data_IF_864432597203
#
_entry.id   IF_864432597203
#
_cell.length_a   1.000
_cell.length_b   1.000
_cell.length_c   1.000
_cell.angle_alpha   90.00
_cell.angle_beta   90.00
_cell.angle_gamma   90.00
#
_symmetry.space_group_name_H-M   'P 1'
#
loop_
_entity.id
_entity.type
_entity.pdbx_description
1 polymer ?
#
# COMPACT_ATOMS: atom_id res chain seq x y z
N UNK A 1 -13.53 -15.73 -10.76
CA UNK A 1 -13.53 -14.60 -11.76
C UNK A 1 -14.72 -13.64 -11.41
N UNK A 2 -15.75 -13.58 -12.21
CA UNK A 2 -16.53 -12.41 -12.66
C UNK A 2 -17.67 -12.29 -10.84
N UNK A 3 -18.12 -13.75 -10.68
CA UNK A 3 -18.94 -13.70 -9.36
C UNK A 3 -17.99 -13.00 -8.16
N UNK A 4 -16.78 -13.20 -8.17
CA UNK A 4 -15.97 -12.42 -6.75
C UNK A 4 -16.05 -10.80 -7.51
N UNK A 5 -16.11 -10.48 -8.57
CA UNK A 5 -16.24 -9.03 -9.23
C UNK A 5 -16.98 -8.50 -9.22
N UNK A 6 -18.26 -9.16 -9.22
CA UNK A 6 -19.45 -8.69 -9.08
C UNK A 6 -19.94 -8.48 -6.87
N UNK A 7 -18.90 -9.26 -6.51
CA UNK A 7 -19.49 -9.21 -4.70
C UNK A 7 -18.75 -8.34 -4.66
N UNK A 8 -17.69 -7.84 -4.90
CA UNK A 8 -16.91 -6.63 -4.27
C UNK A 8 -17.68 -5.60 -4.71
N UNK A 9 -18.35 -5.39 -5.96
CA UNK A 9 -19.01 -4.45 -6.28
C UNK A 9 -19.95 -3.96 -5.60
N UNK A 10 -21.31 -4.96 -5.16
CA UNK A 10 -22.45 -4.63 -5.11
C UNK A 10 -22.61 -5.11 -3.24
N UNK A 11 -21.29 -5.89 -2.63
CA UNK A 11 -21.78 -6.47 -1.67
C UNK A 11 -20.18 -5.92 -0.27
N UNK A 12 -20.15 -6.78 0.09
CA UNK A 12 -18.37 -6.78 0.80
C UNK A 12 -17.91 -8.30 0.28
N UNK A 13 -16.44 -8.26 0.21
CA UNK A 13 -15.55 -9.17 0.36
C UNK A 13 -14.71 -9.19 1.47
N UNK A 14 -14.15 -10.58 1.65
CA UNK A 14 -12.95 -11.07 2.73
C UNK A 14 -11.59 -11.28 1.72
N UNK A 15 -10.25 -11.58 2.00
CA UNK A 15 -9.78 -11.53 1.45
C UNK A 15 -8.39 -11.52 2.11
N UNK A 16 -7.62 -12.57 2.42
CA UNK A 16 -6.23 -12.95 3.14
C UNK A 16 -5.03 -12.38 2.08
N UNK A 17 -4.66 -11.37 2.99
CA UNK A 17 -3.05 -10.57 2.64
C UNK A 17 -2.19 -10.42 3.31
N UNK A 18 -1.87 -11.81 4.16
CA UNK A 18 -0.86 -11.77 5.09
C UNK A 18 0.28 -12.29 4.60
N UNK A 19 0.30 -12.09 3.21
CA UNK A 19 1.73 -11.89 2.35
C UNK A 19 2.70 -11.03 2.62
N UNK A 20 1.20 -9.81 2.65
CA UNK A 20 2.05 -8.03 3.00
C UNK A 20 2.16 -8.42 4.51
N UNK A 21 3.64 -8.79 5.04
CA UNK A 21 4.41 -8.99 6.28
C UNK A 21 4.73 -6.93 6.45
N UNK A 22 4.55 -7.29 7.81
CA UNK A 22 5.24 -6.43 8.88
C UNK A 22 6.02 -5.90 9.03
N UNK A 23 6.71 -4.99 8.81
CA UNK A 23 8.25 -4.82 9.25
C UNK A 23 8.25 -3.57 10.18
N UNK A 24 7.96 -3.57 11.39
CA UNK A 24 8.33 -2.78 12.90
C UNK A 24 9.48 -2.02 12.41
N UNK A 25 9.59 -0.70 12.67
CA UNK A 25 10.28 0.53 12.85
C UNK A 25 10.05 1.20 14.55
N UNK A 26 10.87 0.61 15.22
CA UNK A 26 10.74 1.12 16.79
C UNK A 26 11.57 1.80 17.65
N UNK A 27 11.09 2.83 18.68
CA UNK A 27 12.61 3.69 19.50
C UNK A 27 12.83 4.71 19.14
N UNK A 28 13.77 5.75 19.97
CA UNK A 28 13.90 6.99 19.76
C UNK A 28 14.34 7.61 18.21
N UNK A 29 14.66 7.04 17.88
CA UNK A 29 15.06 7.73 16.36
C UNK A 29 14.52 7.12 15.12
N UNK A 30 13.11 6.15 15.37
CA UNK A 30 12.66 5.34 14.35
C UNK A 30 11.71 6.91 13.67
N UNK A 31 11.21 7.38 13.60
CA UNK A 31 10.81 8.64 12.55
C UNK A 31 12.03 9.61 11.97
N UNK A 32 13.10 9.69 12.54
CA UNK A 32 13.67 10.10 11.95
C UNK A 32 14.50 8.92 10.64
N UNK A 33 14.57 7.79 11.00
CA UNK A 33 15.40 6.64 10.40
C UNK A 33 14.02 5.96 9.02
N UNK A 34 12.47 6.37 9.33
CA UNK A 34 11.43 6.15 8.42
C UNK A 34 11.50 7.39 7.52
N UNK A 35 11.99 8.53 7.99
CA UNK A 35 11.96 9.71 7.35
C UNK A 35 13.26 9.42 5.99
N UNK A 36 14.35 8.69 6.83
CA UNK A 36 15.50 8.63 5.88
C UNK A 36 15.23 7.51 4.85
N UNK A 37 14.44 6.48 4.85
CA UNK A 37 14.26 5.56 4.12
C UNK A 37 13.30 5.84 2.84
N UNK A 38 12.72 6.40 2.98
CA UNK A 38 11.10 6.93 2.18
C UNK A 38 11.27 8.28 1.77
N UNK A 39 11.08 8.66 0.48
CA UNK A 39 10.97 9.70 -0.31
C UNK A 39 10.23 10.95 -0.25
N UNK A 40 9.36 10.97 0.46
CA UNK A 40 8.61 12.27 0.95
C UNK A 40 8.94 11.85 2.98
N UNK A 41 8.46 13.20 3.23
CA UNK A 41 8.39 13.72 4.94
C UNK A 41 7.84 12.86 6.38
N UNK A 42 8.33 11.90 6.22
CA UNK A 42 7.84 11.21 7.54
C UNK A 42 6.77 12.40 9.20
N UNK A 43 7.41 13.28 8.73
CA UNK A 43 6.94 13.70 10.33
C UNK A 43 5.94 14.50 9.90
N UNK A 44 5.25 14.45 8.83
CA UNK A 44 4.02 15.31 8.57
C UNK A 44 2.95 13.41 8.59
N UNK A 45 3.04 12.88 8.84
CA UNK A 45 2.18 11.74 9.08
C UNK A 45 2.10 11.65 10.44
N UNK A 46 0.97 12.11 11.15
CA UNK A 46 0.50 11.99 12.50
C UNK A 46 0.32 10.67 13.05
N UNK A 47 0.61 10.57 14.26
CA UNK A 47 0.53 8.86 14.42
C UNK A 47 -1.48 8.58 14.79
N UNK A 48 -1.71 7.44 14.61
CA UNK A 48 -2.78 6.84 14.23
C UNK A 48 -3.19 7.54 13.09
N UNK A 49 -2.05 7.17 12.07
CA UNK A 49 -2.78 8.01 10.55
C UNK A 49 -1.52 6.16 9.55
N UNK A 50 -2.10 6.51 8.63
CA UNK A 50 -1.43 5.75 7.47
C UNK A 50 -0.85 6.39 6.13
N UNK A 51 -0.61 5.59 5.60
CA UNK A 51 -0.08 6.58 3.91
C UNK A 51 0.64 5.54 3.03
N UNK A 52 0.48 5.75 2.00
CA UNK A 52 0.92 5.03 1.13
C UNK A 52 2.49 5.77 0.38
N UNK A 53 3.46 5.25 0.67
CA UNK A 53 4.89 5.86 0.47
C UNK A 53 5.80 4.70 -0.36
N UNK A 54 7.24 5.49 -1.20
CA UNK A 54 7.87 4.77 -1.78
C UNK A 54 9.35 4.88 -1.05
N UNK A 55 10.10 3.66 -1.03
CA UNK A 55 11.37 3.65 -0.78
C UNK A 55 12.15 2.96 -2.52
N UNK A 56 12.95 3.94 -2.43
CA UNK A 56 13.94 3.81 -3.67
C UNK A 56 15.56 3.32 -2.97
N UNK A 57 16.05 2.58 -3.81
CA UNK A 57 17.14 2.70 -3.49
C UNK A 57 18.58 3.97 -4.26
N UNK A 58 19.72 3.80 -4.03
CA UNK A 58 20.41 4.88 -4.22
C UNK A 58 20.58 5.33 -6.09
N UNK A 59 20.15 4.78 -6.57
CA UNK A 59 20.04 5.06 -7.99
C UNK A 59 18.84 5.76 -8.36
N UNK A 60 17.67 5.59 -7.37
CA UNK A 60 16.15 6.11 -7.87
C UNK A 60 15.46 5.15 -7.81
N UNK A 61 15.85 3.34 -8.06
CA UNK A 61 14.81 2.72 -8.29
C UNK A 61 14.32 2.33 -7.42
N UNK A 62 12.92 1.95 -7.75
CA UNK A 62 11.94 1.21 -6.32
C UNK A 62 11.99 0.44 -6.02
N UNK A 63 12.20 0.24 -4.06
CA UNK A 63 12.56 -0.93 -3.88
C UNK A 63 11.02 -1.51 -3.28
N UNK A 64 10.21 -1.11 -3.17
CA UNK A 64 8.88 -1.15 -2.42
C UNK A 64 8.14 0.31 -2.33
N UNK A 65 6.68 -0.22 -2.14
CA UNK A 65 5.62 0.93 -2.29
C UNK A 65 4.70 0.75 -1.05
N UNK A 66 5.05 0.20 0.43
CA UNK A 66 3.88 0.00 1.18
C UNK A 66 3.05 1.23 1.61
N UNK A 67 2.15 0.43 2.17
CA UNK A 67 1.01 1.51 3.56
C UNK A 67 2.51 1.63 4.66
N UNK A 68 2.60 2.63 5.24
CA UNK A 68 3.26 3.04 6.35
C UNK A 68 2.22 3.13 7.17
N UNK A 69 2.32 3.17 7.83
CA UNK A 69 1.40 2.59 9.43
C UNK A 69 2.22 3.75 10.93
N UNK A 70 1.70 4.48 11.29
CA UNK A 70 2.50 5.50 11.88
C UNK A 70 1.73 5.20 13.19
N UNK A 71 1.93 4.20 14.12
CA UNK A 71 1.11 3.72 15.09
C UNK A 71 1.30 4.44 16.70
N UNK A 72 2.44 5.13 17.15
CA UNK A 72 2.82 6.04 17.48
C UNK A 72 3.86 6.75 17.41
N UNK A 73 4.22 7.66 18.29
CA UNK A 73 5.57 8.52 17.92
C UNK A 73 7.12 8.13 17.85
N UNK A 74 7.11 6.93 18.27
CA UNK A 74 7.92 6.32 18.15
C UNK A 74 7.95 5.04 17.42
N UNK A 75 6.74 4.36 16.62
CA UNK A 75 6.98 3.21 16.45
C UNK A 75 6.10 3.38 15.16
N UNK A 76 6.51 2.97 13.75
CA UNK A 76 6.15 2.51 12.19
C UNK A 76 5.91 1.54 11.46
N UNK A 77 4.86 0.74 10.83
CA UNK A 77 5.19 -0.60 10.66
C UNK A 77 4.97 0.08 9.00
N UNK A 78 5.60 -0.86 8.52
CA UNK A 78 5.69 -1.07 6.67
C UNK A 78 4.72 -1.95 6.32
N UNK A 79 3.66 -1.81 5.77
CA UNK A 79 2.65 -3.01 5.09
C UNK A 79 3.78 -3.22 4.26
N UNK A 80 3.76 -4.67 3.74
CA UNK A 80 5.03 -4.32 2.48
C UNK A 80 4.56 -4.80 1.39
N UNK A 81 4.42 -4.25 0.22
CA UNK A 81 4.03 -5.16 -1.11
C UNK A 81 5.23 -6.52 -1.72
N UNK A 82 4.88 -6.45 -3.18
CA UNK A 82 5.68 -8.22 -3.59
C UNK A 82 7.50 -7.90 -3.52
N UNK A 83 7.78 -7.43 -2.71
CA UNK A 83 9.64 -7.26 -2.10
C UNK A 83 10.01 -7.14 -0.75
N UNK A 84 10.73 -7.96 -0.31
CA UNK A 84 11.46 -7.95 0.91
C UNK A 84 12.33 -6.77 1.21
N UNK A 85 12.21 -5.90 2.23
CA UNK A 85 12.76 -4.93 2.76
C UNK A 85 13.69 -4.76 3.93
N UNK A 86 12.96 -6.24 4.42
CA UNK A 86 13.50 -5.96 6.35
C UNK A 86 14.58 -6.13 6.32
N UNK A 87 15.55 -6.98 5.37
CA UNK A 87 16.74 -7.00 5.54
C UNK A 87 17.78 -5.96 4.88
N UNK A 88 17.21 -4.99 3.85
CA UNK A 88 17.05 -3.79 3.28
C UNK A 88 17.17 -2.69 4.53
N UNK A 89 15.83 -2.60 5.19
CA UNK A 89 16.04 -1.57 6.47
C UNK A 89 16.54 -2.02 7.62
N UNK A 90 17.28 -3.39 7.76
CA UNK A 90 18.35 -3.54 8.78
C UNK A 90 19.76 -3.12 8.09
N UNK A 91 19.88 -3.17 6.78
CA UNK A 91 21.45 -3.12 6.20
C UNK A 91 21.27 -1.72 5.97
N UNK A 92 20.40 -0.92 5.98
CA UNK A 92 20.43 0.50 6.09
C UNK A 92 21.04 1.14 7.11
N UNK A 93 21.00 0.26 8.59
CA UNK A 93 21.15 1.02 9.86
C UNK A 93 22.19 -0.07 10.65
N UNK A 94 23.13 -0.68 9.80
CA UNK A 94 23.88 -1.48 10.22
C UNK A 94 25.15 -0.80 11.18
N UNK A 95 25.25 0.65 10.30
CA UNK A 95 26.56 1.50 11.46
C UNK A 95 26.17 1.65 13.23
N UNK A 96 24.57 1.51 13.53
CA UNK A 96 23.47 2.03 14.33
C UNK A 96 23.81 3.38 14.84
N UNK A 97 23.86 4.46 13.54
CA UNK A 97 23.23 5.06 13.78
C UNK A 97 21.85 6.09 13.92
N UNK A 98 20.92 4.92 13.98
CA UNK A 98 19.87 5.65 14.32
C UNK A 98 19.21 4.22 15.74
N UNK A 99 18.98 5.07 16.58
CA UNK A 99 18.52 4.34 17.87
C UNK A 99 16.87 3.75 17.74
N UNK A 100 16.97 2.55 16.69
CA UNK A 100 15.83 1.73 16.89
C UNK A 100 15.88 0.51 16.37
N UNK A 101 14.65 -0.10 16.93
CA UNK A 101 14.89 -1.93 16.14
C UNK A 101 14.32 -1.82 14.91
N UNK A 102 14.68 -2.57 14.55
CA UNK A 102 14.06 -3.09 13.01
C UNK A 102 13.62 -4.24 12.47
N UNK A 103 12.62 -5.13 13.03
CA UNK A 103 12.09 -6.54 12.82
C UNK A 103 10.53 -6.89 12.57
N UNK A 104 10.41 -7.69 11.54
CA UNK A 104 9.01 -8.52 11.28
C UNK A 104 8.28 -9.21 12.29
N UNK A 105 7.43 -8.10 12.60
CA UNK A 105 6.42 -8.48 13.32
C UNK A 105 4.94 -9.21 13.38
N UNK A 106 4.76 -10.55 14.12
CA UNK A 106 3.57 -11.09 14.19
C UNK A 106 2.30 -10.28 14.19
N UNK A 107 2.15 -9.95 13.27
CA UNK A 107 0.83 -8.78 12.51
C UNK A 107 0.59 -9.51 10.68
N UNK A 108 -0.91 -9.76 10.69
CA UNK A 108 -0.91 -10.52 9.44
C UNK A 108 -2.76 -9.69 9.02
N UNK A 109 -2.75 -9.02 8.06
CA UNK A 109 -3.45 -8.05 7.25
C UNK A 109 -4.64 -9.17 6.22
N UNK A 110 -6.18 -8.46 7.00
CA UNK A 110 -7.13 -9.01 6.46
C UNK A 110 -7.89 -8.09 5.76
N UNK A 111 -8.31 -8.08 4.33
CA UNK A 111 -8.69 -6.89 3.39
C UNK A 111 -10.44 -7.01 3.50
N UNK A 112 -10.94 -6.06 4.33
CA UNK A 112 -12.88 -6.12 3.89
C UNK A 112 -12.97 -5.24 3.07
N UNK A 113 -13.53 -5.81 1.78
CA UNK A 113 -13.70 -4.85 0.70
C UNK A 113 -15.13 -4.52 0.18
N UNK A 114 -15.63 -3.50 -0.66
CA UNK A 114 -17.25 -3.48 -0.92
C UNK A 114 -18.03 -2.42 -0.39
N UNK A 115 -18.74 -2.26 -0.68
CA UNK A 115 -19.90 -1.06 -0.41
C UNK A 115 -20.76 -1.10 0.81
N UNK A 116 -20.50 -2.19 1.68
CA UNK A 116 -20.66 -3.10 2.58
C UNK A 116 -20.00 -3.31 3.30
N UNK A 117 -18.88 -3.13 3.74
CA UNK A 117 -17.69 -2.99 4.38
C UNK A 117 -17.81 -2.20 5.27
N UNK A 118 -18.05 -1.16 5.66
CA UNK A 118 -18.37 0.00 6.63
C UNK A 118 -19.62 -0.68 7.64
N UNK A 119 -20.94 -1.47 7.09
CA UNK A 119 -21.45 -1.83 7.87
C UNK A 119 -20.76 -2.90 8.52
N UNK A 120 -20.28 -3.99 8.04
CA UNK A 120 -19.76 -4.83 8.65
C UNK A 120 -18.96 -4.29 9.43
N UNK A 121 -18.23 -3.82 9.43
CA UNK A 121 -17.12 -3.32 10.26
C UNK A 121 -17.78 -2.35 11.65
N UNK A 122 -18.74 -2.05 11.62
CA UNK A 122 -19.41 -1.73 12.64
C UNK A 122 -20.21 -2.63 13.32
N UNK A 123 -20.63 -3.35 12.78
CA UNK A 123 -21.51 -4.69 13.53
C UNK A 123 -20.16 -5.68 14.55
N UNK A 124 -18.68 -5.76 13.79
CA UNK A 124 -17.56 -6.34 14.48
C UNK A 124 -17.00 -6.07 15.19
N UNK A 125 -17.52 -4.04 15.47
CA UNK A 125 -16.42 -3.23 16.55
C UNK A 125 -17.28 -2.32 17.03
N UNK A 126 -18.61 -2.68 17.13
CA UNK A 126 -19.49 -2.43 17.65
C UNK A 126 -19.13 -0.25 17.47
N UNK A 127 -19.53 0.22 19.20
CA UNK A 127 -18.67 1.60 19.32
C UNK A 127 -17.48 2.11 19.54
N UNK A 128 -16.54 0.97 19.51
CA UNK A 128 -15.22 0.97 19.94
C UNK A 128 -14.14 1.57 18.15
N UNK A 129 -15.29 2.36 17.45
CA UNK A 129 -14.37 2.61 16.34
C UNK A 129 -15.31 3.69 15.47
N UNK A 130 -14.83 4.96 15.39
CA UNK A 130 -16.19 5.85 14.63
C UNK A 130 -15.62 5.94 13.44
N UNK A 131 -16.27 4.88 12.65
CA UNK A 131 -16.03 4.17 11.15
C UNK A 131 -16.79 5.72 10.59
N UNK A 132 -18.09 6.27 10.83
CA UNK A 132 -18.49 7.48 10.58
C UNK A 132 -17.25 9.00 10.21
N UNK A 133 -16.67 8.86 10.76
CA UNK A 133 -15.77 10.37 11.02
C UNK A 133 -13.98 9.44 10.44
N UNK A 134 -14.09 8.34 10.40
CA UNK A 134 -12.56 7.61 9.76
C UNK A 134 -12.01 8.10 8.48
N UNK A 135 -11.10 8.96 8.63
CA UNK A 135 -10.74 9.44 7.39
C UNK A 135 -10.04 7.91 6.38
N UNK A 136 -9.99 8.53 5.17
CA UNK A 136 -8.79 7.63 4.59
C UNK A 136 -7.93 7.27 4.82
N UNK A 137 -6.84 6.49 4.67
CA UNK A 137 -5.81 6.16 5.95
C UNK A 137 -5.54 6.14 7.23
N UNK A 138 -6.98 6.84 7.71
CA UNK A 138 -7.25 6.46 9.72
C UNK A 138 -6.72 4.89 10.21
N UNK A 139 -6.22 5.02 11.04
CA UNK A 139 -5.87 4.20 12.34
C UNK A 139 -7.28 4.07 13.46
N UNK A 140 -7.21 2.53 13.65
CA UNK A 140 -7.87 2.49 15.03
C UNK A 140 -7.11 1.21 15.55
N UNK A 141 -7.25 1.29 17.15
CA UNK A 141 -7.00 -0.06 17.86
C UNK A 141 -8.30 -0.22 17.97
N UNK A 142 -8.68 -1.87 18.01
CA UNK A 142 -9.51 -2.80 18.11
C UNK A 142 -10.01 -3.64 18.79
N UNK A 143 -10.51 -4.43 19.15
CA UNK A 143 -10.99 -5.83 19.24
C UNK A 143 -11.64 -6.27 18.08
N UNK A 144 -11.38 -7.50 17.04
CA UNK A 144 -12.10 -8.43 16.21
C UNK A 144 -12.26 -9.50 16.80
N UNK A 145 -13.25 -10.17 17.00
CA UNK A 145 -13.58 -11.58 17.70
C UNK A 145 -12.78 -12.02 19.04
N UNK A 146 -12.57 -10.92 19.51
CA UNK A 146 -12.16 -10.29 20.68
C UNK A 146 -10.74 -10.28 20.63
N UNK A 147 -9.79 -10.47 19.56
CA UNK A 147 -8.39 -10.45 19.66
C UNK A 147 -8.03 -8.73 18.85
N UNK A 148 -6.37 -8.67 19.81
CA UNK A 148 -6.48 -7.01 19.11
C UNK A 148 -5.90 -6.53 18.07
N UNK A 149 -6.66 -5.58 17.53
CA UNK A 149 -6.28 -5.33 16.22
C UNK A 149 -5.88 -4.03 15.70
N UNK A 150 -4.98 -3.23 15.05
CA UNK A 150 -5.10 -2.43 14.33
C UNK A 150 -6.15 -1.96 13.18
N UNK A 151 -7.29 -1.53 12.74
CA UNK A 151 -7.37 -1.14 11.64
C UNK A 151 -7.25 -0.02 10.87
N UNK A 152 -7.07 -0.09 9.38
CA UNK A 152 -6.79 1.19 8.68
C UNK A 152 -8.01 1.31 7.66
N UNK A 153 -8.67 1.86 7.04
CA UNK A 153 -9.46 2.74 5.84
C UNK A 153 -8.76 2.93 5.27
N UNK A 154 -7.97 1.65 4.44
CA UNK A 154 -7.20 1.53 3.06
C UNK A 154 -7.88 0.21 2.54
N UNK A 155 -7.20 -0.15 0.79
CA UNK A 155 -7.26 -1.17 0.59
C UNK A 155 -6.57 -1.60 -0.88
N UNK A 156 -7.07 -2.90 -1.48
CA UNK A 156 -6.44 -2.79 -2.72
C UNK A 156 -6.95 -3.26 -3.99
N UNK A 157 -8.31 -2.35 -3.89
CA UNK A 157 -9.16 -2.80 -4.62
C UNK A 157 -10.39 -1.51 -5.77
N UNK A 158 -9.84 -0.04 -4.99
CA UNK A 158 -10.63 1.15 -5.47
C UNK A 158 -11.83 1.00 -4.89
N UNK A 159 -12.42 0.07 -3.95
CA UNK A 159 -13.46 -0.21 -3.68
C UNK A 159 -13.66 0.62 -2.52
N UNK A 160 -14.79 1.40 -1.62
CA UNK A 160 -14.30 1.31 -0.32
C UNK A 160 -14.29 0.05 1.35
N UNK A 161 -13.54 0.42 1.95
CA UNK A 161 -12.97 -0.80 2.06
C UNK A 161 -11.92 -0.56 3.73
N UNK A 162 -11.65 -1.60 4.24
CA UNK A 162 -10.74 -1.26 5.64
C UNK A 162 -9.78 -2.73 5.58
N UNK A 163 -9.05 -2.38 6.12
CA UNK A 163 -7.55 -3.83 6.36
C UNK A 163 -7.68 -3.82 8.23
N UNK A 164 -7.95 -5.06 8.65
CA UNK A 164 -7.76 -5.71 9.85
C UNK A 164 -6.48 -5.95 9.82
N UNK A 165 -5.28 -5.35 10.86
CA UNK A 165 -3.99 -5.84 11.52
C UNK A 165 -4.18 -6.32 12.36
N UNK A 166 -4.01 -8.23 12.14
CA UNK A 166 -4.35 -9.12 13.47
C UNK A 166 -2.79 -8.82 13.90
N UNK A 167 -2.80 -8.30 15.41
CA UNK A 167 -1.56 -8.94 16.53
C UNK A 167 -2.08 -10.24 16.58
N UNK A 168 -0.44 -10.93 16.88
CA UNK A 168 -0.40 -12.41 17.55
C UNK A 168 -1.24 -13.16 16.61
N UNK A 169 -1.06 -12.84 15.02
CA UNK A 169 -1.77 -14.00 14.22
C UNK A 169 -1.43 -15.18 14.11
N UNK A 170 -0.57 -15.71 14.13
CA UNK A 170 -0.06 -17.16 14.23
C UNK A 170 -1.04 -18.17 15.22
N UNK A 171 -1.67 -17.26 16.40
CA UNK A 171 -2.53 -17.27 17.73
C UNK A 171 -3.78 -17.23 17.39
N UNK A 172 -4.19 -16.21 16.44
CA UNK A 172 -5.05 -16.04 16.53
C UNK A 172 -5.97 -15.59 15.40
N UNK A 173 -5.43 -16.10 14.16
CA UNK A 173 -5.73 -16.13 12.94
C UNK A 173 -7.60 -16.49 12.69
N UNK A 174 -7.35 -17.95 13.11
CA UNK A 174 -8.75 -18.48 13.04
C UNK A 174 -9.91 -17.67 13.84
N UNK A 175 -9.82 -17.76 14.75
CA UNK A 175 -10.68 -16.69 15.64
C UNK A 175 -11.06 -15.20 15.21
N UNK A 176 -10.06 -14.74 14.49
CA UNK A 176 -10.47 -13.23 14.03
C UNK A 176 -11.23 -13.42 12.55
N UNK A 177 -10.89 -14.48 11.47
CA UNK A 177 -11.50 -14.86 10.56
C UNK A 177 -12.46 -15.69 10.53
N UNK A 178 -13.11 -16.23 11.25
CA UNK A 178 -14.59 -16.96 11.55
C UNK A 178 -15.27 -15.60 12.20
N UNK A 179 -14.96 -15.28 13.36
CA UNK A 179 -15.97 -13.64 13.56
C UNK A 179 -16.47 -12.88 12.39
N UNK A 180 -15.35 -12.37 11.58
CA UNK A 180 -15.84 -11.65 10.61
C UNK A 180 -16.47 -12.31 9.16
N UNK A 181 -16.29 -13.86 9.22
CA UNK A 181 -17.38 -14.68 8.00
C UNK A 181 -18.76 -14.77 8.97
N UNK A 182 -18.77 -14.96 10.04
CA UNK A 182 -19.91 -14.64 10.97
C UNK A 182 -20.44 -13.64 10.97
N UNK A 183 -20.61 -12.67 11.49
CA UNK A 183 -20.50 -11.27 10.70
C UNK A 183 -21.21 -10.88 9.34
N UNK A 184 -20.11 -11.62 8.46
CA UNK A 184 -20.54 -10.93 7.32
C UNK A 184 -21.94 -11.93 6.67
N UNK A 185 -22.40 -12.85 7.18
CA UNK A 185 -23.16 -14.06 7.00
C UNK A 185 -24.54 -12.87 6.55
N UNK A 186 -25.06 -11.66 7.09
CA UNK A 186 -26.18 -10.93 7.34
C UNK A 186 -25.58 -10.03 5.94
N UNK A 187 -24.34 -9.79 5.40
CA UNK A 187 -23.97 -8.70 4.99
C UNK A 187 -24.16 -9.44 3.38
N UNK A 188 -24.44 -10.78 3.17
CA UNK A 188 -23.76 -11.08 1.74
C UNK A 188 -21.97 -11.05 1.39
N UNK A 189 -21.57 -11.87 2.60
CA UNK A 189 -19.81 -11.48 2.50
C UNK A 189 -19.44 -12.78 1.55
N UNK A 190 -18.53 -12.38 0.77
CA UNK A 190 -17.53 -13.68 0.21
C UNK A 190 -16.60 -13.38 0.36
N UNK A 191 -15.96 -14.76 0.29
CA UNK A 191 -14.09 -14.81 0.80
C UNK A 191 -13.91 -14.80 -0.76
N UNK A 192 -12.41 -14.02 -0.86
CA UNK A 192 -12.45 -13.90 -2.23
C UNK A 192 -10.89 -13.87 -2.54
N UNK A 193 -10.30 -14.11 -3.58
CA UNK A 193 -8.86 -13.77 -3.73
C UNK A 193 -8.55 -12.40 -4.51
N UNK A 194 -7.55 -11.90 -4.35
CA UNK A 194 -6.62 -10.36 -4.81
C UNK A 194 -6.93 -10.30 -6.32
N UNK A 195 -7.07 -9.56 -7.17
CA UNK A 195 -7.50 -9.51 -8.47
C UNK A 195 -6.65 -8.52 -9.11
N UNK A 196 -6.23 -8.90 -10.01
CA UNK A 196 -5.46 -7.61 -10.99
C UNK A 196 -6.16 -6.39 -11.42
N UNK A 197 -7.20 -7.26 -12.01
CA UNK A 197 -8.22 -6.06 -13.17
C UNK A 197 -8.92 -5.53 -12.22
N UNK A 198 -8.84 -5.65 -11.02
CA UNK A 198 -9.73 -4.82 -9.74
C UNK A 198 -8.68 -3.49 -9.76
N UNK A 199 -7.44 -3.65 -9.34
CA UNK A 199 -6.50 -3.23 -8.72
C UNK A 199 -6.17 -2.06 -9.99
N UNK A 200 -6.19 -2.50 -11.49
CA UNK A 200 -5.48 -1.88 -12.59
C UNK A 200 -6.70 -1.17 -12.76
N UNK A 201 -8.10 -1.27 -13.03
CA UNK A 201 -9.02 -0.90 -12.81
C UNK A 201 -9.29 0.53 -12.30
N UNK A 202 -8.68 0.29 -10.64
CA UNK A 202 -8.79 1.69 -9.98
C UNK A 202 -7.27 2.49 -9.99
N UNK A 203 -6.54 2.29 -11.12
CA UNK A 203 -4.92 2.58 -11.31
C UNK A 203 -4.20 2.49 -10.04
N UNK A 204 -4.35 1.48 -9.59
CA UNK A 204 -3.12 0.99 -8.17
C UNK A 204 -2.17 0.34 -8.56
N UNK A 205 -1.31 0.48 -8.71
CA UNK A 205 -0.22 -0.66 -8.79
C UNK A 205 0.55 -1.55 -8.12
N UNK A 206 0.94 -2.38 -8.68
CA UNK A 206 1.78 -3.58 -8.06
C UNK A 206 3.03 -3.42 -8.11
N UNK A 207 3.84 -4.02 -7.04
CA UNK A 207 5.35 -3.75 -7.35
C UNK A 207 5.75 -5.12 -7.89
N UNK A 208 6.34 -5.67 -8.23
CA UNK A 208 6.73 -6.40 -9.60
C UNK A 208 5.72 -7.11 -10.31
N UNK A 209 4.93 -6.23 -10.87
CA UNK A 209 3.98 -6.51 -11.53
C UNK A 209 4.10 -4.91 -12.97
N UNK A 210 4.21 -3.93 -11.86
CA UNK A 210 3.93 -2.75 -13.14
C UNK A 210 5.27 -2.04 -12.62
N UNK A 211 6.16 -2.26 -11.90
CA UNK A 211 7.70 -1.60 -11.46
C UNK A 211 8.43 -2.60 -10.91
N UNK A 212 9.60 -2.46 -10.91
CA UNK A 212 10.69 -2.95 -9.65
C UNK A 212 11.99 -2.48 -9.53
N UNK A 213 12.72 -2.74 -8.82
CA UNK A 213 13.89 -1.83 -8.94
C UNK A 213 14.68 -0.86 -9.78
N UNK A 214 14.65 -1.34 -11.14
CA UNK A 214 14.98 -1.02 -12.30
C UNK A 214 14.01 0.34 -12.48
N UNK A 215 12.77 0.38 -12.51
CA UNK A 215 12.25 1.55 -12.21
C UNK A 215 12.32 2.62 -11.39
N UNK A 216 12.25 3.99 -12.09
CA UNK A 216 11.57 4.74 -11.12
C UNK A 216 10.49 5.63 -10.68
N UNK A 217 10.32 6.52 -9.47
CA UNK A 217 9.24 7.23 -9.73
C UNK A 217 8.70 7.75 -10.81
N UNK A 218 9.28 8.28 -11.68
CA UNK A 218 8.64 9.38 -12.65
C UNK A 218 8.07 8.61 -13.39
N UNK A 219 8.97 7.57 -14.38
CA UNK A 219 8.35 6.68 -15.23
C UNK A 219 7.00 5.83 -15.05
N UNK A 220 6.95 5.46 -13.48
CA UNK A 220 6.06 4.93 -13.01
C UNK A 220 4.57 5.72 -12.36
N UNK A 221 4.09 7.02 -12.69
CA UNK A 221 3.44 8.07 -12.46
C UNK A 221 3.35 8.57 -11.08
N UNK A 222 4.48 8.15 -10.26
CA UNK A 222 4.84 8.06 -8.61
C UNK A 222 5.63 9.30 -8.59
N UNK A 223 5.87 10.72 -8.98
CA UNK A 223 6.68 11.38 -9.27
C UNK A 223 6.49 12.24 -8.04
N UNK A 224 4.97 12.48 -7.82
CA UNK A 224 4.53 12.97 -6.77
C UNK A 224 4.83 12.65 -5.41
N UNK A 225 4.83 11.35 -5.26
CA UNK A 225 5.85 10.94 -3.81
C UNK A 225 6.59 11.17 -3.52
N UNK A 226 7.81 11.79 -4.59
CA UNK A 226 9.06 12.04 -4.12
C UNK A 226 9.46 13.47 -4.11
N UNK A 227 9.99 14.11 -3.08
CA UNK A 227 10.29 15.11 -2.12
C UNK A 227 11.47 15.56 -2.71
N UNK A 228 10.93 16.26 -3.74
CA UNK A 228 12.20 17.30 -4.91
C UNK A 228 11.86 19.08 -4.47
N UNK A 229 13.86 18.89 -3.87
CA UNK A 229 14.06 20.90 -3.55
C UNK A 229 13.40 21.39 -2.69
N UNK A 230 12.84 20.45 -1.64
CA UNK A 230 11.75 21.14 -0.31
C UNK A 230 10.54 21.70 -0.75
N UNK A 231 9.80 21.41 -2.16
CA UNK A 231 8.77 22.30 -2.89
C UNK A 231 7.66 20.80 -2.77
N UNK A 232 6.40 21.23 -1.85
CA UNK A 232 5.30 20.65 -2.11
C UNK A 232 4.42 20.29 -0.42
N UNK A 233 3.56 19.89 -0.42
CA UNK A 233 2.78 18.97 0.78
C UNK A 233 3.73 18.70 1.88
N UNK A 234 4.31 17.16 0.99
CA UNK A 234 5.00 16.57 1.84
C UNK A 234 6.83 16.46 1.55
N UNK A 235 6.58 17.61 0.88
CA UNK A 235 8.57 18.50 0.86
C UNK A 235 9.57 18.05 1.65
N UNK A 236 10.59 17.42 1.50
CA UNK A 236 11.63 17.70 3.26
C UNK A 236 12.45 18.11 2.59
N UNK A 237 13.75 18.99 3.59
CA UNK A 237 14.95 19.16 3.25
C UNK A 237 15.75 18.05 3.84
N UNK A 238 15.92 17.24 4.70
CA UNK A 238 16.26 16.24 4.60
C UNK A 238 16.85 15.72 4.10
N UNK A 239 18.10 14.79 4.45
CA UNK A 239 18.75 13.67 3.65
C UNK A 239 17.83 12.74 3.60
N UNK A 240 17.50 11.63 2.18
CA UNK A 240 16.97 10.23 2.08
C UNK A 240 17.46 9.36 1.28
N UNK A 241 17.71 8.56 1.03
CA UNK A 241 18.07 7.07 0.29
C UNK A 241 17.18 7.49 -1.01
N UNK A 242 18.40 7.51 -2.22
CA UNK A 242 18.14 8.18 -3.90
C UNK A 242 17.98 9.51 -3.89
N UNK A 243 17.99 10.10 -2.80
CA UNK A 243 17.71 11.87 -2.76
C UNK A 243 18.22 12.33 -4.14
N UNK A 244 19.57 12.11 -4.10
CA UNK A 244 20.36 12.89 -5.31
C UNK A 244 20.62 12.55 -6.69
N UNK A 245 20.16 11.06 -6.79
CA UNK A 245 19.77 10.52 -8.13
C UNK A 245 18.06 11.27 -8.19
N UNK A 246 17.27 11.06 -7.47
CA UNK A 246 15.86 11.58 -8.09
C UNK A 246 15.93 13.18 -8.02
N UNK A 247 16.86 14.31 -7.54
CA UNK A 247 16.74 15.36 -7.57
C UNK A 247 17.51 15.45 -9.35
N UNK A 248 18.15 14.90 -9.57
CA UNK A 248 19.28 15.07 -10.80
C UNK A 248 17.94 14.22 -11.86
N UNK A 249 16.98 13.23 -11.72
CA UNK A 249 15.85 13.09 -12.31
C UNK A 249 14.76 14.15 -12.65
N UNK A 250 14.71 14.67 -10.93
CA UNK A 250 13.92 15.94 -11.57
C UNK A 250 14.50 17.27 -12.13
N UNK A 251 15.61 17.19 -12.00
CA UNK A 251 15.94 18.47 -13.17
C UNK A 251 15.93 18.13 -14.46
N UNK A 252 16.21 16.87 -14.99
CA UNK A 252 16.31 16.36 -16.44
C UNK A 252 14.36 16.72 -17.03
N UNK A 253 13.50 16.41 -15.82
CA UNK A 253 12.29 16.35 -16.14
C UNK A 253 11.62 17.75 -16.45
N UNK A 254 12.29 18.81 -15.62
CA UNK A 254 12.04 20.20 -15.84
C UNK A 254 12.90 20.48 -16.85
N UNK A 255 13.69 20.30 -17.61
CA UNK A 255 14.45 20.61 -18.68
C UNK A 255 13.81 20.15 -20.14
N UNK A 256 12.56 19.35 -19.73
CA UNK A 256 11.73 18.15 -20.76
C UNK A 256 12.57 17.49 -20.99
N UNK A 257 13.89 16.82 -20.77
CA UNK A 257 14.06 15.49 -20.98
C UNK A 257 13.62 14.91 -20.24
N UNK A 258 13.43 13.24 -20.92
CA UNK A 258 12.93 12.13 -20.01
C UNK A 258 14.02 11.41 -19.27
N UNK A 259 14.18 11.17 -17.91
CA UNK A 259 15.24 10.31 -17.83
C UNK A 259 15.05 8.67 -17.40
N UNK A 260 14.11 8.52 -18.60
CA UNK A 260 13.78 6.98 -18.94
C UNK A 260 13.18 6.95 -20.10
N UNK A 261 13.76 5.44 -20.72
CA UNK A 261 13.01 5.19 -22.20
C UNK A 261 11.32 4.90 -21.94
N UNK A 262 10.66 4.46 -20.92
CA UNK A 262 9.56 3.93 -21.24
C UNK A 262 8.90 4.51 -19.90
N UNK A 263 7.83 4.27 -20.09
CA UNK A 263 6.70 5.28 -18.87
C UNK A 263 5.25 4.51 -19.13
N UNK A 264 5.35 4.19 -17.82
CA UNK A 264 3.99 3.70 -17.91
C UNK A 264 2.56 4.36 -17.99
N UNK A 265 1.74 3.63 -18.36
CA UNK A 265 0.63 4.45 -19.03
C UNK A 265 -0.76 3.71 -19.15
N UNK A 266 -1.86 4.53 -18.47
CA UNK A 266 -3.24 3.83 -18.95
C UNK A 266 -3.52 3.50 -20.35
N UNK A 267 -4.51 2.03 -20.56
CA UNK A 267 -5.03 2.27 -21.78
C UNK A 267 -6.63 2.17 -21.88
N UNK A 268 -7.18 2.56 -22.81
CA UNK A 268 -8.37 2.48 -22.92
C UNK A 268 -8.82 1.94 -24.24
N UNK A 269 -9.09 0.68 -24.03
CA UNK A 269 -9.49 0.07 -25.16
C UNK A 269 -11.31 0.15 -25.03
N UNK A 270 -11.23 0.52 -26.59
CA UNK A 270 -12.42 0.35 -27.50
C UNK A 270 -12.65 -1.13 -28.30
N UNK A 271 -13.71 -1.68 -28.71
CA UNK A 271 -14.47 -2.31 -29.16
C UNK A 271 -15.21 -3.34 -28.67
N UNK A 272 -15.21 -4.53 -28.93
CA UNK A 272 -16.32 -5.62 -28.54
C UNK A 272 -15.08 -6.13 -27.49
N UNK A 273 -16.40 -6.73 -25.95
CA UNK A 273 -15.07 -7.47 -25.29
C UNK A 273 -14.64 -9.37 -25.74
N UNK A 274 -13.50 -8.92 -24.90
CA UNK A 274 -12.65 -10.03 -25.22
C UNK A 274 -13.26 -11.39 -24.53
N UNK A 275 -13.60 -12.13 -25.75
CA UNK A 275 -14.63 -13.43 -25.38
C UNK A 275 -13.61 -14.75 -25.28
N UNK A 276 -12.29 -14.57 -25.43
CA UNK A 276 -11.32 -15.86 -25.28
C UNK A 276 -9.81 -15.61 -24.70
N UNK A 277 -9.25 -15.96 -23.79
CA UNK A 277 -8.20 -15.45 -22.88
C UNK A 277 -7.03 -16.18 -23.62
N UNK A 278 -6.11 -14.79 -24.20
CA UNK A 278 -5.01 -15.38 -24.61
C UNK A 278 -4.02 -15.55 -23.66
N UNK A 279 -3.22 -16.68 -23.73
CA UNK A 279 -2.11 -16.63 -22.55
C UNK A 279 -0.89 -15.68 -22.94
N UNK A 280 -0.78 -14.90 -23.85
CA UNK A 280 0.25 -14.63 -24.74
C UNK A 280 -0.02 -13.02 -24.37
N UNK A 281 1.71 -12.50 -24.49
CA UNK A 281 1.35 -11.17 -24.64
C UNK A 281 0.45 -10.30 -25.59
N UNK A 282 -0.10 -9.12 -25.76
CA UNK A 282 -1.02 -8.23 -26.66
C UNK A 282 -0.09 -7.50 -27.03
N UNK A 283 0.34 -7.42 -28.52
CA UNK A 283 0.63 -6.61 -29.04
C UNK A 283 0.11 -5.30 -28.77
N UNK A 284 -0.17 -4.21 -28.69
CA UNK A 284 -0.37 -2.90 -28.97
C UNK A 284 0.03 -2.00 -30.15
N UNK A 285 -0.52 -1.95 -30.93
CA UNK A 285 0.20 -1.09 -32.55
C UNK A 285 -0.87 0.25 -32.44
N UNK A 286 -0.33 1.43 -32.47
CA UNK A 286 -0.92 2.81 -32.22
C UNK A 286 -1.65 2.73 -33.49
N UNK A 287 -2.48 3.02 -33.64
CA UNK A 287 -3.42 3.50 -35.25
C UNK A 287 -3.01 4.34 -35.65
N UNK A 288 -2.40 3.72 -36.62
CA UNK A 288 -1.89 4.51 -38.12
C UNK A 288 -2.53 5.93 -38.01
N UNK A 289 -1.77 6.75 -37.53
CA UNK A 289 -2.08 8.43 -37.08
C UNK A 289 -1.78 9.09 -35.72
N UNK A 290 -1.58 8.49 -34.99
CA UNK A 290 -1.27 9.27 -33.49
C UNK A 290 -0.09 9.33 -33.77
N UNK A 291 0.79 10.50 -33.88
CA UNK A 291 2.32 10.70 -33.28
C UNK A 291 2.69 10.99 -31.68
#
# INVERSE_FOLDING_TARGET
>A
AMVEYHAIKNHVTMWNVAVERQIRVKGPDAEKFTDYVITRDATKISPMRARYVILCNAYGGVLNDPILLRISEDEFWFSLSDSDIGMYLQGVNTDGRFNCTIEEIDVSPVQIQGPKAKALMKDLCGDQVDFDNMPFYGLAETKVGGRSCVISQSGFSGEAGYEIYLRDSMLYADDMWNAVLDAGKKHSLMVIAPAHHRRIQAGILSWGQDMDQQHNPFQCNLGYQVSLSGKGEWAKKADYVGKAALEKMGAELKDGKKPYKLQLVGLELGGKPIEEYAPDFWLVSPESGGD
#
